data_IF_887232508669
#
_entry.id   IF_887232508669
#
_cell.length_a   1.000
_cell.length_b   1.000
_cell.length_c   1.000
_cell.angle_alpha   90.00
_cell.angle_beta   90.00
_cell.angle_gamma   90.00
#
_symmetry.space_group_name_H-M   'P 1'
#
loop_
_entity.id
_entity.type
_entity.pdbx_description
1 polymer ?
#
# COMPACT_ATOMS: atom_id res chain seq x y z
N UNK A 1 5.88 -6.92 28.58
CA UNK A 1 6.33 -6.21 27.91
C UNK A 1 6.47 -6.30 26.44
N UNK A 2 6.00 -5.87 25.51
CA UNK A 2 6.11 -5.82 24.17
C UNK A 2 7.24 -6.17 22.71
N UNK A 3 7.59 -7.22 22.60
CA UNK A 3 8.25 -7.14 21.42
C UNK A 3 8.08 -6.47 20.67
N UNK A 4 9.28 -5.61 20.15
CA UNK A 4 9.36 -5.00 18.95
C UNK A 4 9.81 -6.10 17.22
N UNK A 5 9.57 -5.60 15.96
CA UNK A 5 10.01 -6.53 15.15
C UNK A 5 11.63 -6.80 15.24
N UNK A 6 12.23 -5.48 15.94
CA UNK A 6 13.52 -4.98 15.77
C UNK A 6 14.28 -6.10 17.01
N UNK A 7 13.33 -6.30 18.20
CA UNK A 7 13.74 -6.98 18.94
C UNK A 7 13.38 -8.39 19.11
N UNK A 8 12.87 -9.09 18.12
CA UNK A 8 13.02 -10.14 17.40
C UNK A 8 14.01 -10.79 16.64
N UNK A 9 14.39 -9.92 15.50
CA UNK A 9 15.39 -9.96 14.52
C UNK A 9 16.89 -9.74 15.01
N UNK A 10 16.82 -9.08 16.52
CA UNK A 10 17.90 -8.84 17.18
C UNK A 10 18.62 -10.26 17.98
N UNK A 11 17.56 -10.96 18.53
CA UNK A 11 18.07 -12.49 18.93
C UNK A 11 18.61 -13.42 17.41
N UNK A 12 18.59 -13.26 16.04
CA UNK A 12 18.80 -14.05 15.19
C UNK A 12 20.43 -13.38 14.33
N UNK A 13 21.24 -14.41 14.58
CA UNK A 13 22.35 -13.65 14.11
C UNK A 13 22.31 -14.05 12.40
N UNK A 14 21.72 -14.68 12.27
CA UNK A 14 21.35 -15.17 10.98
C UNK A 14 20.25 -14.12 9.92
N UNK A 15 19.81 -13.11 10.32
CA UNK A 15 19.13 -11.84 10.28
C UNK A 15 20.33 -10.60 9.74
N UNK A 16 20.65 -10.64 8.30
CA UNK A 16 21.13 -9.43 8.65
C UNK A 16 20.51 -8.00 8.25
N UNK A 17 20.73 -6.80 8.25
CA UNK A 17 20.11 -5.65 8.68
C UNK A 17 19.41 -5.29 6.97
N UNK A 18 19.60 -5.94 5.88
CA UNK A 18 19.25 -5.71 4.99
C UNK A 18 17.79 -6.40 4.43
N UNK A 19 17.95 -7.24 5.45
CA UNK A 19 16.50 -8.34 5.70
C UNK A 19 15.84 -7.87 6.52
N UNK A 20 16.04 -7.43 7.24
CA UNK A 20 14.95 -6.46 8.36
C UNK A 20 14.45 -5.42 7.30
N UNK A 21 14.85 -4.51 6.88
CA UNK A 21 14.81 -3.56 6.30
C UNK A 21 13.62 -4.00 4.88
N UNK A 22 13.98 -5.08 4.53
CA UNK A 22 13.22 -5.68 3.37
C UNK A 22 11.79 -6.18 4.02
N UNK A 23 12.06 -6.63 4.87
CA UNK A 23 10.74 -6.92 5.98
C UNK A 23 9.88 -6.21 6.40
N UNK A 24 10.30 -4.59 6.82
CA UNK A 24 9.48 -3.86 7.45
C UNK A 24 9.37 -3.11 6.20
N UNK A 25 9.86 -3.05 5.24
CA UNK A 25 9.05 -2.31 3.68
C UNK A 25 7.87 -2.75 3.57
N UNK A 26 7.51 -4.36 3.47
CA UNK A 26 6.54 -5.38 2.78
C UNK A 26 5.80 -5.58 4.00
N UNK A 27 5.93 -5.23 5.42
CA UNK A 27 4.84 -5.23 6.55
C UNK A 27 3.85 -3.43 6.07
N UNK A 28 4.86 -2.64 5.78
CA UNK A 28 4.14 -1.43 5.62
C UNK A 28 3.37 -0.93 4.43
N UNK A 29 3.64 -1.99 3.36
CA UNK A 29 2.60 -1.87 2.39
C UNK A 29 1.62 -2.64 2.59
N UNK A 30 1.66 -3.89 3.05
CA UNK A 30 0.72 -4.71 3.58
C UNK A 30 -0.58 -3.99 4.39
N UNK A 31 0.14 -2.82 5.39
CA UNK A 31 -0.84 -2.02 5.94
C UNK A 31 -1.93 -1.11 5.60
N UNK A 32 -0.93 -0.70 4.39
CA UNK A 32 -1.30 0.83 3.41
C UNK A 32 -2.51 -0.42 2.97
N UNK A 33 -2.04 -1.73 2.34
CA UNK A 33 -3.16 -1.92 1.14
C UNK A 33 -4.28 -2.61 2.02
N UNK A 34 -4.03 -2.94 3.26
CA UNK A 34 -5.19 -3.08 4.38
C UNK A 34 -6.15 -1.96 4.66
N UNK A 35 -5.41 -0.69 4.65
CA UNK A 35 -6.06 0.89 5.03
C UNK A 35 -7.08 0.80 3.64
N UNK A 36 -6.40 0.57 2.34
CA UNK A 36 -7.09 0.95 1.50
C UNK A 36 -8.41 0.13 0.94
N UNK A 37 -8.34 -1.08 1.74
CA UNK A 37 -9.44 -1.97 1.51
C UNK A 37 -10.19 -1.74 2.76
N UNK A 38 -10.14 -1.55 3.72
CA UNK A 38 -10.89 -0.60 4.77
C UNK A 38 -11.87 0.24 4.33
N UNK A 39 -10.88 0.98 3.46
CA UNK A 39 -11.78 2.33 2.86
C UNK A 39 -12.86 2.00 1.84
N UNK A 40 -12.64 1.00 0.69
CA UNK A 40 -13.68 -0.05 0.12
C UNK A 40 -14.72 -0.58 0.76
N UNK A 41 -14.54 -1.13 2.03
CA UNK A 41 -15.40 -1.48 2.37
C UNK A 41 -16.03 -0.71 3.38
N UNK A 42 -15.55 0.47 3.71
CA UNK A 42 -16.50 1.88 4.48
C UNK A 42 -17.91 2.10 3.25
N UNK A 43 -17.24 1.99 2.29
CA UNK A 43 -18.39 2.87 0.75
C UNK A 43 -19.47 1.68 0.64
N UNK A 44 -19.01 0.32 1.31
CA UNK A 44 -20.08 -1.02 1.00
C UNK A 44 -19.91 -1.47 0.02
N UNK A 45 -18.74 -1.49 -0.82
CA UNK A 45 -18.56 -1.98 -1.98
C UNK A 45 -17.39 -3.40 -2.24
N UNK A 46 -18.14 -3.97 -3.07
CA UNK A 46 -17.55 -5.35 -3.23
C UNK A 46 -16.05 -4.82 -4.28
N UNK A 47 -15.13 -5.89 -4.33
CA UNK A 47 -14.05 -6.03 -5.28
C UNK A 47 -14.16 -5.73 -6.91
N UNK A 48 -15.88 -6.52 -7.19
CA UNK A 48 -15.82 -6.69 -8.31
C UNK A 48 -16.80 -4.94 -8.57
N UNK A 49 -17.34 -4.55 -7.96
CA UNK A 49 -18.06 -3.28 -7.66
C UNK A 49 -17.26 -2.26 -8.19
N UNK A 50 -15.58 -1.34 -7.23
CA UNK A 50 -15.19 -1.21 -7.68
C UNK A 50 -13.79 -1.54 -8.88
N UNK A 51 -13.93 -2.70 -9.04
CA UNK A 51 -13.28 -3.08 -9.93
C UNK A 51 -13.92 -2.27 -11.77
N UNK A 52 -15.09 -2.87 -11.27
CA UNK A 52 -15.76 -2.12 -12.34
C UNK A 52 -16.31 -0.62 -12.82
N UNK A 53 -16.33 0.46 -11.22
CA UNK A 53 -16.11 1.46 -11.57
C UNK A 53 -14.80 1.92 -12.02
N UNK A 54 -13.74 1.39 -11.64
CA UNK A 54 -12.20 1.26 -12.25
C UNK A 54 -12.00 1.46 -13.61
N UNK A 55 -12.63 0.23 -13.94
CA UNK A 55 -12.44 0.00 -15.47
C UNK A 55 -11.51 -1.21 -15.71
N UNK A 56 -10.96 -1.74 -14.55
CA UNK A 56 -10.23 -2.71 -14.48
C UNK A 56 -10.57 -4.01 -13.86
N UNK A 57 -9.99 -4.97 -14.18
CA UNK A 57 -10.16 -6.56 -13.45
C UNK A 57 -9.83 -6.78 -11.86
N UNK A 58 -11.27 -7.24 -11.26
CA UNK A 58 -11.35 -7.83 -9.93
C UNK A 58 -10.02 -8.20 -9.53
N UNK A 59 -9.25 -9.18 -10.63
CA UNK A 59 -8.06 -9.49 -9.74
C UNK A 59 -7.12 -8.35 -10.01
N UNK A 60 -6.98 -7.49 -10.63
CA UNK A 60 -6.24 -6.23 -10.15
C UNK A 60 -6.17 -5.57 -9.30
N UNK A 61 -7.65 -5.47 -8.57
CA UNK A 61 -8.32 -5.12 -7.30
C UNK A 61 -7.29 -5.47 -6.16
N UNK A 62 -7.98 -7.32 -6.24
CA UNK A 62 -7.36 -8.01 -5.32
C UNK A 62 -5.65 -8.11 -5.37
N UNK A 63 -4.83 -7.48 -6.01
CA UNK A 63 -3.48 -7.67 -6.00
C UNK A 63 -3.21 -6.65 -5.30
N UNK A 64 -4.22 -5.40 -5.92
CA UNK A 64 -3.70 -4.13 -5.17
C UNK A 64 -3.99 -4.07 -3.23
N UNK A 65 -5.22 -4.95 -3.03
CA UNK A 65 -5.10 -4.87 -2.21
C UNK A 65 -4.51 -5.83 -1.15
N UNK A 66 -4.25 -6.96 -1.81
CA UNK A 66 -3.10 -7.75 -1.16
C UNK A 66 -1.72 -7.15 -0.47
N UNK A 67 -1.38 -5.95 -1.15
CA UNK A 67 -0.21 -5.22 -0.87
C UNK A 67 0.83 -5.36 -1.92
N UNK A 68 0.64 -5.67 -3.36
CA UNK A 68 1.63 -5.60 -4.49
C UNK A 68 1.58 -4.13 -4.68
N UNK A 69 2.04 -3.37 -3.89
CA UNK A 69 1.68 -1.97 -4.14
C UNK A 69 2.94 -1.18 -5.63
N UNK A 70 3.76 -2.14 -5.28
CA UNK A 70 5.57 -2.11 -6.03
C UNK A 70 5.14 -2.11 -7.55
N UNK A 71 4.17 -2.68 -7.89
CA UNK A 71 3.77 -3.08 -9.35
C UNK A 71 2.59 -2.55 -9.89
N UNK A 72 1.73 -1.94 -8.73
CA UNK A 72 0.70 -1.28 -9.25
C UNK A 72 0.78 0.28 -10.49
N UNK A 73 0.58 0.41 -11.19
CA UNK A 73 0.61 1.97 -12.09
C UNK A 73 -0.17 2.45 -10.91
N UNK A 74 0.58 3.94 -11.30
CA UNK A 74 -0.36 5.14 -10.58
C UNK A 74 -1.42 5.57 -11.04
N UNK A 75 -1.63 5.29 -12.08
CA UNK A 75 -3.29 5.44 -12.88
C UNK A 75 -3.95 4.50 -12.02
N UNK A 76 -4.07 3.21 -12.18
CA UNK A 76 -4.51 2.27 -11.64
C UNK A 76 -4.65 3.01 -9.89
N UNK A 77 -4.25 3.09 -8.88
CA UNK A 77 -3.83 3.78 -7.93
C UNK A 77 -4.96 4.86 -7.62
N UNK A 78 -4.60 6.02 -8.74
CA UNK A 78 -5.85 6.80 -9.07
C UNK A 78 -7.03 6.64 -9.00
N UNK A 79 -7.01 5.64 -9.49
CA UNK A 79 -8.86 5.33 -10.22
C UNK A 79 -9.35 4.26 -8.58
N UNK A 80 -8.41 3.66 -8.28
CA UNK A 80 -9.01 3.22 -6.89
C UNK A 80 -9.26 4.47 -5.94
N UNK A 81 -8.37 5.04 -5.33
CA UNK A 81 -8.29 6.30 -4.46
C UNK A 81 -9.87 6.76 -5.23
N UNK A 82 -9.45 7.31 -6.31
CA UNK A 82 -11.38 8.04 -6.36
C UNK A 82 -12.67 7.84 -6.10
N UNK A 83 -12.00 6.05 -6.43
CA UNK A 83 -13.29 4.82 -6.54
C UNK A 83 -14.17 5.44 -5.13
N UNK A 84 -12.91 5.39 -4.07
CA UNK A 84 -13.90 5.28 -2.81
C UNK A 84 -13.74 6.77 -2.26
N UNK A 85 -13.80 7.93 -3.10
CA UNK A 85 -14.04 8.94 -2.65
C UNK A 85 -12.94 9.99 -2.41
N UNK A 86 -11.52 9.57 -2.83
CA UNK A 86 -10.40 9.86 -2.08
C UNK A 86 -9.62 10.67 -2.89
N UNK A 87 -8.43 11.07 -3.04
CA UNK A 87 -7.87 11.94 -3.77
C UNK A 87 -6.14 11.26 -3.25
N UNK A 88 -5.64 10.98 -4.96
CA UNK A 88 -4.25 10.45 -4.65
C UNK A 88 -3.39 11.74 -4.61
N UNK A 89 -2.37 11.40 -3.92
CA UNK A 89 -1.62 12.93 -3.86
C UNK A 89 0.00 12.40 -3.76
N UNK A 90 0.82 12.56 -4.80
CA UNK A 90 2.51 11.98 -4.60
C UNK A 90 3.19 12.96 -4.68
N UNK A 91 3.84 13.33 -3.61
CA UNK A 91 5.16 13.91 -3.12
C UNK A 91 6.31 13.66 -3.46
N UNK A 92 7.32 14.52 -4.42
CA UNK A 92 8.01 14.48 -4.44
C UNK A 92 9.44 15.38 -3.08
N UNK A 93 9.99 14.64 -2.06
CA UNK A 93 10.78 15.58 -1.31
C UNK A 93 12.23 15.54 -1.58
N UNK A 94 12.49 16.54 -2.40
CA UNK A 94 13.78 17.39 -2.91
C UNK A 94 14.48 18.28 -1.79
N UNK A 95 15.93 18.44 -2.23
CA UNK A 95 16.77 19.27 -0.79
C UNK A 95 15.86 20.45 -0.79
N UNK A 96 15.45 21.04 -1.69
CA UNK A 96 15.28 22.33 -2.06
C UNK A 96 13.78 22.67 -1.56
N UNK A 97 12.93 21.17 -1.20
CA UNK A 97 11.71 21.56 -1.22
C UNK A 97 10.69 20.25 -1.54
N UNK A 98 9.86 20.56 -0.89
CA UNK A 98 8.75 19.44 -1.69
C UNK A 98 7.97 19.34 -3.10
N UNK A 99 7.74 19.00 -3.99
CA UNK A 99 7.07 18.82 -5.04
C UNK A 99 5.83 17.97 -5.01
N UNK A 100 4.67 19.02 -5.04
CA UNK A 100 3.55 17.69 -5.52
C UNK A 100 3.28 17.42 -7.03
N UNK A 101 3.61 16.20 -6.97
CA UNK A 101 3.50 15.59 -8.78
C UNK A 101 2.43 15.07 -9.22
N UNK A 102 1.14 14.82 -8.40
CA UNK A 102 -0.10 14.21 -8.55
C UNK A 102 -0.89 14.57 -7.27
#
# INVERSE_FOLDING_TARGET
MDLTMEDYFAERPDITPEMMEKARRLTEEKIRAYELKQARKACSMTQREIAAKMGVSQKRVSDLENGNLDVVQVDTLRRYVAGVGGTLEINAKLPQGTIQLA
#
